data_IF_756833988541
#
_entry.id   IF_756833988541
#
_cell.length_a   1.000
_cell.length_b   1.000
_cell.length_c   1.000
_cell.angle_alpha   90.00
_cell.angle_beta   90.00
_cell.angle_gamma   90.00
#
_symmetry.space_group_name_H-M   'P 1'
#
loop_
_entity.id
_entity.type
_entity.pdbx_description
1 polymer ?
#
# COMPACT_ATOMS: atom_id res chain seq x y z
N UNK A 1 24.65 26.99 -3.91
CA UNK A 1 23.16 27.03 -3.85
C UNK A 1 22.87 27.97 -2.81
N UNK A 2 22.22 28.99 -2.98
CA UNK A 2 21.62 30.45 -2.45
C UNK A 2 20.41 30.67 -1.11
N UNK A 3 19.28 29.49 -1.34
CA UNK A 3 18.57 29.75 0.03
C UNK A 3 17.79 28.68 0.31
N UNK A 4 18.50 27.08 -0.08
CA UNK A 4 18.01 25.95 0.03
C UNK A 4 18.91 24.80 0.82
N UNK A 5 20.11 25.21 1.01
CA UNK A 5 21.35 24.26 1.86
C UNK A 5 22.19 24.84 2.73
N UNK A 6 21.75 25.88 3.71
CA UNK A 6 22.40 26.02 4.58
C UNK A 6 22.20 25.12 5.52
N UNK A 7 23.21 24.00 5.53
CA UNK A 7 23.31 22.97 6.05
C UNK A 7 24.84 22.56 6.71
N UNK A 8 25.04 23.28 8.03
CA UNK A 8 26.48 23.88 8.36
C UNK A 8 27.22 22.55 8.39
N UNK A 9 28.69 22.47 7.90
CA UNK A 9 29.31 21.70 8.05
C UNK A 9 29.30 20.53 7.14
N UNK A 10 28.33 20.74 5.97
CA UNK A 10 28.15 19.21 5.05
C UNK A 10 29.01 19.62 3.78
N UNK A 11 29.62 18.67 3.88
CA UNK A 11 30.38 18.03 2.02
C UNK A 11 29.23 17.03 1.26
N UNK A 12 29.76 16.97 0.12
CA UNK A 12 28.36 16.51 -0.66
C UNK A 12 28.51 14.75 -0.62
N UNK A 13 29.29 14.46 0.34
CA UNK A 13 29.28 12.66 1.59
C UNK A 13 28.20 12.89 2.28
N UNK A 14 27.69 14.00 2.71
CA UNK A 14 27.16 13.97 4.22
C UNK A 14 25.36 14.77 3.77
N UNK A 15 24.91 14.77 2.49
CA UNK A 15 23.75 15.37 2.36
C UNK A 15 22.71 14.00 1.75
N UNK A 16 21.60 14.17 2.32
CA UNK A 16 20.49 12.80 2.37
C UNK A 16 19.34 13.25 1.11
N UNK A 17 19.54 12.34 -0.17
CA UNK A 17 19.26 12.21 -0.81
C UNK A 17 17.61 11.44 -1.33
N UNK A 18 16.89 11.66 -1.83
CA UNK A 18 15.62 11.23 -2.38
C UNK A 18 16.16 11.43 -3.70
N UNK A 19 15.95 9.57 -4.68
CA UNK A 19 16.21 9.65 -6.27
C UNK A 19 14.74 9.58 -6.65
N UNK A 20 14.41 10.17 -7.45
CA UNK A 20 12.90 9.96 -7.81
C UNK A 20 12.70 9.49 -9.52
N UNK A 21 11.66 9.21 -10.33
CA UNK A 21 11.38 9.49 -10.94
C UNK A 21 11.23 10.96 -11.56
N UNK A 22 11.57 11.13 -13.00
CA UNK A 22 11.18 12.56 -13.40
C UNK A 22 8.93 12.65 -13.37
N UNK A 23 8.88 11.93 -13.64
CA UNK A 23 7.72 11.92 -14.62
C UNK A 23 7.25 12.18 -15.91
N UNK A 24 6.48 12.86 -16.36
CA UNK A 24 6.00 13.72 -17.50
C UNK A 24 5.99 15.47 -16.83
N UNK A 25 7.46 16.06 -17.93
CA UNK A 25 7.35 16.83 -17.57
C UNK A 25 8.22 17.46 -19.12
N UNK A 26 7.02 18.48 -19.28
CA UNK A 26 7.34 19.12 -20.88
C UNK A 26 8.43 19.65 -20.80
N UNK A 27 9.16 20.16 -19.67
CA UNK A 27 10.00 20.84 -20.07
C UNK A 27 11.70 19.90 -20.05
N UNK A 28 11.49 18.97 -19.70
CA UNK A 28 12.61 17.95 -20.11
C UNK A 28 11.83 17.13 -21.73
N UNK A 29 11.14 17.35 -21.95
CA UNK A 29 10.75 16.52 -23.51
C UNK A 29 12.00 16.62 -24.69
N UNK A 30 12.64 17.81 -24.52
CA UNK A 30 14.10 17.64 -25.15
C UNK A 30 15.30 16.59 -24.85
N UNK A 31 15.20 16.18 -23.72
CA UNK A 31 16.53 15.77 -22.52
C UNK A 31 15.71 14.09 -23.43
N UNK A 32 16.73 13.00 -23.92
CA UNK A 32 16.52 11.65 -24.10
C UNK A 32 17.44 11.25 -23.19
N UNK A 33 18.48 11.35 -22.15
CA UNK A 33 19.23 10.48 -20.74
C UNK A 33 18.06 10.06 -19.86
N UNK A 34 19.00 9.16 -19.20
CA UNK A 34 17.40 8.38 -18.22
C UNK A 34 18.26 9.24 -17.26
N UNK A 35 16.60 9.92 -17.16
CA UNK A 35 16.56 11.01 -16.13
C UNK A 35 15.84 10.99 -14.45
N UNK A 36 16.26 11.25 -13.43
CA UNK A 36 15.71 11.11 -11.90
C UNK A 36 15.63 12.89 -11.43
N UNK A 37 15.05 12.77 -10.20
CA UNK A 37 15.09 14.13 -9.32
C UNK A 37 15.84 13.97 -8.48
N UNK A 38 16.19 14.65 -7.71
CA UNK A 38 17.00 14.58 -6.78
C UNK A 38 16.61 15.23 -5.89
N UNK A 39 15.69 14.88 -4.18
CA UNK A 39 15.20 15.67 -3.26
C UNK A 39 16.36 15.56 -2.41
N UNK A 40 16.37 16.51 -1.73
CA UNK A 40 17.22 17.48 -0.29
C UNK A 40 16.35 16.72 0.97
N UNK A 41 16.62 16.12 2.03
CA UNK A 41 16.33 15.65 3.47
C UNK A 41 16.59 16.93 4.25
N UNK A 42 15.97 17.65 5.37
CA UNK A 42 16.38 18.44 6.06
C UNK A 42 17.28 18.02 7.42
N UNK A 43 17.29 16.51 7.87
CA UNK A 43 17.86 16.27 8.84
C UNK A 43 19.10 15.33 8.06
N UNK A 44 20.33 15.57 8.41
CA UNK A 44 21.59 14.78 7.71
C UNK A 44 21.94 13.59 9.06
N UNK A 45 21.96 13.99 10.31
CA UNK A 45 22.39 12.90 11.57
C UNK A 45 21.19 11.80 11.57
N UNK A 46 20.07 11.99 10.90
CA UNK A 46 19.21 10.91 11.48
C UNK A 46 19.58 9.84 10.45
N UNK A 47 19.20 8.57 11.34
CA UNK A 47 19.27 7.18 10.92
C UNK A 47 18.21 6.76 9.88
N UNK A 48 17.11 7.29 9.68
CA UNK A 48 16.57 7.09 8.44
C UNK A 48 16.63 7.84 7.48
N UNK A 49 16.16 7.99 6.02
CA UNK A 49 16.53 7.95 4.80
C UNK A 49 15.32 9.39 4.65
N UNK A 50 14.11 9.21 5.63
CA UNK A 50 12.66 9.83 4.71
C UNK A 50 12.39 10.81 6.29
N UNK A 51 13.25 11.91 6.49
CA UNK A 51 13.13 13.09 7.38
C UNK A 51 12.20 13.97 6.09
N UNK A 52 11.92 15.26 6.65
CA UNK A 52 10.89 16.48 5.69
C UNK A 52 12.01 16.81 4.58
N UNK A 53 10.87 16.63 3.23
CA UNK A 53 11.91 17.07 2.28
C UNK A 53 12.18 18.30 2.34
N UNK A 54 13.36 18.71 1.93
CA UNK A 54 13.69 20.51 1.55
C UNK A 54 12.72 20.89 -0.05
N UNK A 55 11.68 21.20 -0.06
CA UNK A 55 10.89 21.36 -1.12
C UNK A 55 11.34 22.73 -1.85
N UNK A 56 12.57 23.47 -1.50
CA UNK A 56 13.02 24.96 -2.09
C UNK A 56 14.37 24.51 -3.05
N UNK A 57 14.53 23.29 -2.77
CA UNK A 57 16.15 22.90 -3.66
C UNK A 57 15.85 21.44 -4.13
N UNK A 58 15.63 21.17 -5.57
CA UNK A 58 15.72 20.20 -6.26
C UNK A 58 16.83 20.28 -7.40
N UNK A 59 17.24 19.02 -7.65
CA UNK A 59 18.15 18.96 -8.67
C UNK A 59 16.98 17.97 -10.00
N UNK A 60 17.14 17.77 -11.04
CA UNK A 60 17.28 16.81 -12.51
C UNK A 60 19.01 16.33 -12.85
N UNK A 61 18.98 15.20 -12.67
CA UNK A 61 19.92 14.60 -13.07
C UNK A 61 19.98 13.55 -14.35
N UNK A 62 20.74 13.73 -15.19
CA UNK A 62 21.23 12.25 -16.22
C UNK A 62 21.63 11.21 -15.71
N UNK A 63 21.77 9.92 -15.13
CA UNK A 63 22.35 9.30 -14.13
C UNK A 63 23.33 8.82 -15.20
N UNK A 64 23.27 9.15 -16.19
CA UNK A 64 24.18 8.01 -17.56
C UNK A 64 25.06 9.00 -17.79
N UNK A 65 24.84 10.48 -18.29
CA UNK A 65 25.83 11.36 -18.77
C UNK A 65 26.18 11.65 -17.69
N UNK A 66 26.07 11.50 -16.34
CA UNK A 66 26.79 12.27 -15.37
C UNK A 66 26.64 13.63 -15.06
N UNK A 67 25.89 14.76 -15.54
CA UNK A 67 25.87 15.67 -15.30
C UNK A 67 23.94 16.42 -14.46
N UNK A 68 24.08 17.22 -14.09
CA UNK A 68 23.08 18.26 -13.78
C UNK A 68 22.34 18.69 -14.65
N UNK A 69 21.23 18.57 -15.40
CA UNK A 69 19.96 18.61 -16.71
C UNK A 69 19.79 20.17 -15.97
N UNK A 70 18.92 20.00 -14.77
CA UNK A 70 18.39 21.20 -13.95
C UNK A 70 18.72 21.38 -12.47
N UNK A 71 18.69 22.43 -12.05
CA UNK A 71 18.87 23.24 -10.52
C UNK A 71 17.68 24.01 -10.30
N UNK A 72 17.10 23.76 -9.32
CA UNK A 72 16.04 23.98 -8.64
C UNK A 72 16.28 24.93 -7.42
N UNK A 73 16.60 26.14 -7.07
CA UNK A 73 17.34 26.51 -5.67
C UNK A 73 16.29 27.92 -5.74
N UNK A 74 15.12 27.74 -4.80
CA UNK A 74 14.21 28.76 -5.15
C UNK A 74 14.11 29.42 -3.48
N UNK A 75 13.71 30.69 -3.27
CA UNK A 75 13.38 30.98 -1.37
C UNK A 75 12.30 29.72 -1.15
N UNK A 76 12.53 29.20 0.14
CA UNK A 76 11.62 28.20 0.35
C UNK A 76 11.62 28.56 2.12
N UNK A 77 11.09 27.24 2.74
CA UNK A 77 11.02 27.68 4.46
C UNK A 77 12.43 26.34 4.88
N UNK A 78 12.98 27.46 6.30
CA UNK A 78 14.71 27.31 6.27
C UNK A 78 14.71 26.02 6.75
N UNK A 79 15.83 25.20 6.58
CA UNK A 79 15.90 23.83 7.04
C UNK A 79 15.74 23.96 8.65
N UNK A 80 14.52 23.32 9.54
CA UNK A 80 14.56 23.10 10.75
C UNK A 80 14.64 21.68 11.69
N UNK A 81 15.74 21.25 12.40
CA UNK A 81 15.67 19.88 13.17
C UNK A 81 14.40 20.07 13.81
N UNK A 82 13.30 18.81 13.78
CA UNK A 82 12.30 18.33 14.46
C UNK A 82 12.65 16.83 14.45
N UNK A 83 11.64 16.49 15.76
CA UNK A 83 11.99 14.47 15.74
C UNK A 83 10.84 14.10 15.05
N UNK A 84 12.02 13.39 14.13
CA UNK A 84 11.12 12.64 13.09
C UNK A 84 11.82 10.84 12.85
N UNK A 85 12.88 11.00 13.12
CA UNK A 85 13.64 9.60 13.48
C UNK A 85 13.01 8.64 13.92
N UNK A 86 12.09 7.55 13.28
CA UNK A 86 11.22 6.84 14.20
C UNK A 86 13.06 5.57 14.29
N UNK A 87 13.81 6.03 14.33
CA UNK A 87 15.02 4.69 14.30
C UNK A 87 15.47 5.32 15.61
N UNK A 88 15.28 6.53 16.04
CA UNK A 88 15.48 6.98 17.64
C UNK A 88 14.77 6.47 18.48
N UNK A 89 15.18 5.85 19.40
CA UNK A 89 14.12 5.52 20.70
C UNK A 89 13.77 6.57 21.43
N UNK A 90 14.36 8.19 21.30
CA UNK A 90 13.85 9.25 22.10
C UNK A 90 12.54 9.78 21.30
N UNK A 91 12.63 9.30 20.02
CA UNK A 91 11.38 9.71 19.49
C UNK A 91 10.35 8.90 19.10
N UNK A 92 10.74 7.47 19.31
CA UNK A 92 9.72 6.23 19.69
C UNK A 92 8.80 6.11 20.65
N UNK A 93 9.81 6.74 21.47
CA UNK A 93 9.31 6.31 23.48
C UNK A 93 9.17 5.05 23.38
N UNK A 94 8.64 4.66 24.61
CA UNK A 94 8.34 3.24 25.30
C UNK A 94 7.46 2.62 24.35
N UNK A 95 7.70 1.85 24.21
CA UNK A 95 6.61 0.43 23.81
C UNK A 95 5.58 0.12 24.78
N UNK A 96 4.05 0.51 24.14
CA UNK A 96 2.98 -0.23 25.40
C UNK A 96 3.41 -1.55 25.89
N UNK A 97 2.95 -1.80 26.87
CA UNK A 97 2.58 -3.28 27.48
C UNK A 97 1.53 -3.71 26.86
N UNK A 98 1.91 -4.78 26.19
CA UNK A 98 0.88 -6.20 25.83
C UNK A 98 0.82 -7.02 26.63
N UNK A 99 -0.28 -7.47 26.33
CA UNK A 99 -0.41 -9.49 26.97
C UNK A 99 0.28 -9.73 25.34
N UNK A 100 0.62 -10.94 25.48
CA UNK A 100 0.78 -12.13 23.61
C UNK A 100 -0.70 -12.49 23.57
N UNK A 101 -0.86 -12.10 21.99
CA UNK A 101 -2.00 -12.82 21.50
C UNK A 101 -1.22 -13.96 20.40
N UNK A 102 -1.32 -15.04 19.98
CA UNK A 102 -0.43 -16.27 18.94
C UNK A 102 -1.48 -17.60 18.90
N UNK A 103 -1.91 -16.97 17.67
CA UNK A 103 -2.68 -18.26 16.95
C UNK A 103 -1.94 -19.68 16.88
N UNK A 104 -2.62 -20.72 17.43
CA UNK A 104 -1.76 -22.27 17.51
C UNK A 104 -2.83 -23.32 16.66
N UNK A 105 -1.94 -23.79 15.74
CA UNK A 105 -2.70 -24.96 15.09
C UNK A 105 -2.01 -26.55 15.54
N UNK A 106 -2.34 -27.03 16.72
CA UNK A 106 -2.34 -28.43 17.36
C UNK A 106 -1.92 -29.42 16.43
N UNK A 107 -2.57 -29.46 15.11
CA UNK A 107 -2.75 -30.69 14.37
C UNK A 107 -1.77 -30.19 13.03
N UNK A 108 -1.64 -29.17 12.77
CA UNK A 108 -0.64 -28.33 11.76
C UNK A 108 -1.87 -27.69 10.80
N UNK A 109 -1.30 -27.29 9.58
CA UNK A 109 -2.65 -26.53 8.78
C UNK A 109 -3.14 -27.75 7.99
N UNK A 110 -4.37 -26.95 7.52
CA UNK A 110 -5.21 -27.36 6.54
C UNK A 110 -4.76 -26.99 5.16
N UNK A 111 -4.00 -26.12 4.80
CA UNK A 111 -3.53 -25.79 3.62
C UNK A 111 -2.06 -27.05 3.62
N UNK A 112 -2.09 -27.13 2.48
CA UNK A 112 -1.05 -28.09 1.47
C UNK A 112 0.04 -27.00 0.47
N UNK A 113 1.16 -27.26 0.66
CA UNK A 113 2.04 -26.05 -0.59
C UNK A 113 2.69 -27.57 -0.98
N UNK A 114 2.64 -27.74 -2.63
CA UNK A 114 3.64 -28.68 -3.27
C UNK A 114 3.93 -27.87 -4.28
N UNK A 115 5.29 -27.74 -4.52
CA UNK A 115 6.30 -27.18 -5.06
C UNK A 115 5.40 -25.80 -5.09
N UNK A 116 4.99 -24.99 -6.17
CA UNK A 116 3.85 -23.84 -6.19
C UNK A 116 2.82 -24.05 -6.75
N UNK A 117 1.80 -25.40 -6.31
CA UNK A 117 0.40 -25.54 -6.27
C UNK A 117 -0.03 -25.43 -3.95
N UNK A 118 -1.13 -24.55 -4.35
CA UNK A 118 -1.45 -24.42 -3.09
C UNK A 118 -3.27 -25.34 -3.33
N UNK A 119 -3.19 -25.71 -1.76
CA UNK A 119 -4.48 -26.63 -1.61
C UNK A 119 -4.94 -26.38 -0.38
N UNK A 120 -6.47 -25.52 -0.43
CA UNK A 120 -6.67 -25.08 1.14
C UNK A 120 -8.80 -25.77 1.03
N UNK A 121 -8.77 -27.12 1.80
CA UNK A 121 -10.35 -26.89 1.50
C UNK A 121 -10.91 -27.22 0.56
N UNK A 122 -11.76 -26.73 -0.47
CA UNK A 122 -12.47 -26.79 -1.90
C UNK A 122 -11.21 -25.62 -2.99
N UNK A 123 -10.46 -24.55 -2.25
CA UNK A 123 -9.85 -24.28 -2.69
C UNK A 123 -8.57 -25.51 -3.66
N UNK A 124 -8.28 -24.64 -4.86
CA UNK A 124 -6.66 -24.82 -5.73
C UNK A 124 -6.23 -23.72 -6.37
N UNK A 125 -5.24 -23.49 -6.44
CA UNK A 125 -4.27 -22.62 -7.15
C UNK A 125 -2.37 -22.35 -7.24
N UNK A 126 -1.83 -22.05 -8.05
CA UNK A 126 -0.34 -21.73 -7.98
C UNK A 126 -0.44 -20.73 -7.59
N UNK A 127 0.84 -20.18 -7.17
CA UNK A 127 1.71 -19.58 -7.16
C UNK A 127 2.70 -18.85 -8.36
N UNK A 128 2.89 -17.92 -8.63
CA UNK A 128 4.76 -17.14 -8.87
C UNK A 128 4.44 -16.04 -8.13
N UNK A 129 6.00 -15.62 -8.41
CA UNK A 129 6.68 -14.56 -8.14
C UNK A 129 8.02 -13.76 -8.83
N UNK A 130 7.62 -12.77 -9.35
CA UNK A 130 8.52 -12.25 -10.38
C UNK A 130 8.95 -10.45 -9.46
N UNK A 131 9.84 -10.31 -9.83
CA UNK A 131 10.66 -8.72 -9.43
C UNK A 131 9.84 -7.50 -9.92
N UNK A 132 8.90 -7.50 -10.47
CA UNK A 132 7.77 -6.48 -10.86
C UNK A 132 6.57 -6.34 -10.05
N UNK A 133 5.92 -7.60 -10.10
CA UNK A 133 4.48 -7.63 -9.48
C UNK A 133 4.87 -8.24 -7.99
N UNK A 134 5.43 -8.99 -7.97
CA UNK A 134 5.71 -9.74 -6.83
C UNK A 134 4.81 -10.93 -6.96
N UNK A 135 3.86 -10.97 -6.13
CA UNK A 135 3.49 -12.13 -6.02
C UNK A 135 1.75 -12.21 -6.81
N UNK A 136 2.37 -13.17 -7.52
CA UNK A 136 1.19 -13.79 -8.23
C UNK A 136 0.86 -15.12 -8.67
N UNK A 137 -0.97 -15.24 -8.14
CA UNK A 137 -1.83 -16.27 -8.54
C UNK A 137 -2.30 -16.85 -10.04
N UNK A 138 -2.57 -18.45 -9.54
CA UNK A 138 -2.82 -19.04 -11.54
C UNK A 138 -3.43 -20.14 -11.41
N UNK A 139 -4.25 -20.48 -12.06
CA UNK A 139 -5.39 -20.84 -12.28
C UNK A 139 -5.62 -21.56 -10.85
N UNK A 140 -6.59 -20.44 -10.50
CA UNK A 140 -7.29 -20.23 -9.34
C UNK A 140 -8.54 -21.30 -9.39
N UNK A 141 -9.24 -21.95 -8.82
CA UNK A 141 -10.18 -23.01 -9.06
C UNK A 141 -10.52 -23.61 -7.27
N UNK A 142 -12.07 -23.83 -7.45
CA UNK A 142 -12.71 -24.25 -6.49
C UNK A 142 -13.39 -25.64 -6.62
N UNK A 143 -13.04 -26.43 -5.79
CA UNK A 143 -13.99 -27.75 -5.95
C UNK A 143 -15.45 -28.06 -5.59
N UNK A 144 -16.15 -28.20 -6.55
CA UNK A 144 -17.93 -28.23 -6.47
C UNK A 144 -17.64 -29.99 -6.42
N UNK A 145 -18.36 -30.38 -5.35
CA UNK A 145 -18.26 -31.98 -5.34
C UNK A 145 -17.48 -32.65 -6.42
N UNK A 146 -16.48 -32.86 -6.23
CA UNK A 146 -15.66 -33.32 -6.98
C UNK A 146 -14.94 -32.64 -8.47
N UNK A 147 -15.79 -31.74 -8.77
CA UNK A 147 -15.36 -31.22 -9.77
C UNK A 147 -14.67 -29.82 -9.77
N UNK A 148 -13.52 -29.53 -10.67
CA UNK A 148 -12.78 -28.54 -10.44
C UNK A 148 -13.09 -27.28 -11.27
N UNK A 149 -13.98 -26.53 -10.70
CA UNK A 149 -14.27 -24.88 -11.52
C UNK A 149 -13.23 -23.61 -11.62
N UNK A 150 -13.25 -23.43 -12.63
CA UNK A 150 -12.25 -22.41 -12.61
C UNK A 150 -12.57 -20.90 -12.26
N UNK A 151 -12.01 -20.12 -11.68
CA UNK A 151 -12.51 -18.56 -11.10
C UNK A 151 -11.64 -17.88 -12.12
N UNK A 152 -9.98 -17.58 -11.87
CA UNK A 152 -9.37 -17.16 -11.79
C UNK A 152 -8.41 -17.83 -13.07
N UNK A 153 -7.95 -17.24 -14.17
CA UNK A 153 -6.58 -17.78 -14.39
C UNK A 153 -5.75 -17.48 -14.37
N UNK A 154 -5.36 -16.14 -13.73
CA UNK A 154 -3.93 -15.14 -13.06
C UNK A 154 -4.82 -13.86 -12.55
N UNK A 155 -3.95 -13.58 -11.32
CA UNK A 155 -4.62 -12.33 -10.23
C UNK A 155 -2.92 -11.88 -9.84
N UNK A 156 -2.84 -10.61 -10.20
CA UNK A 156 -1.84 -10.06 -9.88
C UNK A 156 -1.69 -8.77 -9.23
N UNK A 157 -1.42 -7.81 -8.15
CA UNK A 157 -1.09 -6.44 -8.29
C UNK A 157 -0.46 -5.59 -9.43
N UNK A 158 -1.07 -5.59 -10.09
CA UNK A 158 0.05 -4.74 -11.65
C UNK A 158 0.30 -3.42 -11.72
N UNK A 159 -0.29 -2.81 -10.53
CA UNK A 159 0.37 -1.00 -10.58
C UNK A 159 -0.10 -1.22 -8.90
N UNK A 160 0.84 0.17 -7.60
CA UNK A 160 0.47 0.55 -7.10
C UNK A 160 0.70 2.28 -6.85
N UNK A 161 -0.13 3.14 -7.18
CA UNK A 161 0.54 4.46 -7.67
C UNK A 161 0.04 5.53 -6.19
N UNK A 162 0.96 5.76 -6.56
CA UNK A 162 1.46 7.00 -4.70
C UNK A 162 1.14 8.64 -5.67
N UNK A 163 0.45 9.37 -5.50
CA UNK A 163 -0.07 10.54 -5.82
C UNK A 163 -0.06 11.63 -4.86
N UNK A 164 1.12 12.76 -5.08
CA UNK A 164 0.68 13.79 -4.29
C UNK A 164 -0.15 14.95 -4.72
N UNK A 165 -0.29 15.54 -3.43
CA UNK A 165 -1.31 16.59 -4.38
C UNK A 165 -1.07 18.05 -3.64
N UNK A 166 0.21 17.98 -3.70
CA UNK A 166 1.10 19.59 -3.40
C UNK A 166 1.45 20.35 -4.69
N UNK A 167 0.64 21.53 -4.60
CA UNK A 167 0.71 22.23 -6.17
C UNK A 167 1.94 22.77 -5.96
N UNK A 168 2.48 23.41 -4.52
CA UNK A 168 4.24 24.07 -5.04
C UNK A 168 5.30 22.92 -5.72
N UNK A 169 5.78 24.05 -6.27
CA UNK A 169 7.10 23.55 -7.41
C UNK A 169 7.49 22.27 -7.55
N UNK A 170 8.14 21.38 -6.37
CA UNK A 170 8.77 20.42 -6.35
C UNK A 170 8.41 18.93 -6.09
N UNK A 171 6.30 19.37 -5.66
CA UNK A 171 5.61 18.41 -5.32
C UNK A 171 5.06 17.98 -6.64
N UNK A 172 4.17 18.58 -7.98
CA UNK A 172 3.24 18.24 -8.82
C UNK A 172 3.29 16.88 -9.28
N UNK A 173 5.00 16.62 -10.14
CA UNK A 173 5.25 15.52 -10.51
C UNK A 173 5.64 14.29 -9.90
N UNK A 174 5.57 14.47 -8.51
CA UNK A 174 5.49 13.49 -7.39
C UNK A 174 4.73 12.53 -7.78
N UNK A 175 4.53 11.31 -8.22
CA UNK A 175 3.92 10.31 -8.24
C UNK A 175 4.38 9.16 -8.54
N UNK A 176 4.63 8.05 -7.76
CA UNK A 176 5.32 7.11 -7.66
C UNK A 176 4.64 6.04 -8.32
N UNK A 177 5.04 4.91 -9.11
CA UNK A 177 4.44 3.76 -9.48
C UNK A 177 4.75 2.81 -9.69
N UNK A 178 4.92 2.25 -8.34
CA UNK A 178 5.91 1.23 -7.33
C UNK A 178 5.95 -0.08 -7.96
N UNK A 179 5.06 -0.66 -9.14
CA UNK A 179 5.58 -1.71 -9.51
C UNK A 179 5.72 -1.61 -11.09
N UNK A 180 5.60 -0.19 -11.44
CA UNK A 180 6.30 -0.31 -13.01
C UNK A 180 7.97 0.30 -12.72
N UNK A 181 8.05 1.21 -12.06
CA UNK A 181 9.08 1.95 -12.10
C UNK A 181 10.46 1.50 -10.66
N UNK A 182 9.97 0.37 -10.05
CA UNK A 182 10.56 0.28 -8.75
C UNK A 182 10.42 -1.55 -8.60
N UNK A 183 9.40 -2.18 -8.48
CA UNK A 183 9.14 -3.31 -8.98
C UNK A 183 8.64 -3.91 -6.93
N UNK A 184 7.56 -3.91 -7.29
CA UNK A 184 6.92 -4.67 -5.69
C UNK A 184 7.90 -5.55 -5.28
N UNK A 185 8.12 -7.07 -6.19
CA UNK A 185 8.72 -8.65 -6.11
C UNK A 185 10.28 -7.80 -5.46
N UNK A 186 10.98 -7.11 -6.54
CA UNK A 186 12.49 -6.35 -5.70
C UNK A 186 12.54 -5.69 -4.49
N UNK A 187 11.40 -5.10 -4.48
CA UNK A 187 11.06 -4.15 -3.08
C UNK A 187 11.03 -5.32 -2.13
N UNK A 188 10.02 -6.53 -2.35
CA UNK A 188 9.97 -7.55 -1.33
C UNK A 188 10.87 -7.71 -0.22
N UNK A 189 10.45 -7.63 1.23
CA UNK A 189 11.15 -7.92 2.49
C UNK A 189 11.21 -9.31 3.28
N UNK A 190 12.00 -9.97 3.72
CA UNK A 190 11.97 -11.01 4.20
C UNK A 190 11.36 -10.81 5.44
N UNK A 191 10.12 -11.98 5.31
CA UNK A 191 9.38 -11.99 6.84
C UNK A 191 9.59 -13.60 7.52
N UNK A 192 9.28 -12.95 8.89
CA UNK A 192 9.52 -13.97 10.27
C UNK A 192 8.47 -14.27 10.41
N UNK A 193 7.33 -15.60 11.20
CA UNK A 193 6.42 -15.73 11.55
C UNK A 193 6.81 -15.32 12.98
N UNK A 194 5.38 -14.77 13.64
CA UNK A 194 5.66 -13.91 15.14
C UNK A 194 6.57 -12.85 15.13
N UNK A 195 7.00 -12.41 13.90
CA UNK A 195 7.39 -10.80 13.86
C UNK A 195 6.67 -10.01 12.83
N UNK A 196 6.77 -10.18 11.69
CA UNK A 196 6.04 -9.54 10.57
C UNK A 196 4.63 -10.14 10.23
N UNK A 197 4.82 -11.44 10.13
CA UNK A 197 3.37 -12.30 10.61
C UNK A 197 3.27 -12.80 11.22
N UNK A 198 1.83 -13.59 11.19
CA UNK A 198 1.23 -14.21 12.12
C UNK A 198 2.32 -16.22 12.35
N UNK A 199 2.16 -16.08 14.06
CA UNK A 199 3.51 -17.22 14.25
C UNK A 199 3.09 -18.75 13.68
N UNK A 200 2.00 -18.94 12.99
CA UNK A 200 1.32 -20.25 12.26
C UNK A 200 1.68 -19.69 10.80
N UNK A 201 2.19 -18.97 10.17
CA UNK A 201 2.13 -18.70 8.87
C UNK A 201 3.71 -19.71 8.29
N UNK A 202 3.75 -19.83 7.12
CA UNK A 202 4.81 -20.98 6.35
C UNK A 202 5.06 -19.65 5.84
N UNK A 203 6.68 -19.45 5.69
CA UNK A 203 7.35 -18.76 4.76
C UNK A 203 7.65 -19.17 3.32
N UNK A 204 7.61 -19.04 1.94
CA UNK A 204 8.45 -19.72 0.93
C UNK A 204 8.94 -18.82 0.32
N UNK A 205 9.86 -19.15 -0.32
CA UNK A 205 11.61 -18.67 -0.78
C UNK A 205 11.52 -18.91 -2.03
N UNK A 206 10.93 -17.67 -3.28
CA UNK A 206 11.00 -17.62 -4.31
C UNK A 206 12.55 -17.46 -4.93
N UNK A 207 12.82 -18.04 -6.21
CA UNK A 207 13.70 -17.26 -7.05
C UNK A 207 13.84 -15.96 -7.79
N UNK A 208 14.55 -15.10 -7.58
CA UNK A 208 14.99 -13.94 -8.22
C UNK A 208 16.04 -13.34 -8.60
N UNK A 209 16.25 -13.02 -9.89
CA UNK A 209 17.72 -12.69 -10.38
C UNK A 209 18.16 -11.63 -9.43
N UNK A 210 19.70 -11.72 -9.78
CA UNK A 210 20.49 -10.97 -8.92
C UNK A 210 21.54 -10.41 -9.91
N UNK A 211 21.07 -9.32 -9.96
CA UNK A 211 21.44 -7.84 -10.87
C UNK A 211 22.91 -7.88 -10.53
N UNK A 212 23.46 -7.56 -9.00
CA UNK A 212 24.33 -7.39 -8.87
C UNK A 212 25.89 -8.63 -8.96
N UNK A 213 25.38 -9.50 -8.62
CA UNK A 213 25.86 -10.85 -8.88
C UNK A 213 26.16 -10.98 -10.60
N UNK A 214 25.31 -10.52 -11.39
CA UNK A 214 25.05 -10.93 -12.73
C UNK A 214 24.77 -12.60 -13.04
N UNK A 215 23.55 -12.60 -12.46
CA UNK A 215 23.47 -14.06 -12.04
C UNK A 215 21.89 -14.51 -12.27
N UNK A 216 21.53 -15.64 -12.44
CA UNK A 216 20.21 -15.54 -13.22
C UNK A 216 19.53 -16.46 -11.71
N UNK A 217 19.87 -16.61 -10.44
CA UNK A 217 19.26 -16.96 -9.45
C UNK A 217 19.47 -17.15 -8.41
N UNK A 218 19.05 -16.24 -7.30
CA UNK A 218 19.38 -16.03 -5.69
C UNK A 218 17.78 -16.20 -5.30
N UNK A 219 18.00 -17.10 -4.53
CA UNK A 219 16.94 -17.48 -3.43
C UNK A 219 16.76 -15.94 -2.48
N UNK A 220 15.85 -15.08 -2.99
CA UNK A 220 14.96 -15.04 -1.91
C UNK A 220 14.33 -15.27 -0.70
N UNK A 221 14.91 -15.49 0.26
CA UNK A 221 14.11 -16.19 1.58
C UNK A 221 13.15 -15.59 2.05
N UNK A 222 12.27 -16.52 2.68
CA UNK A 222 11.24 -16.08 2.93
C UNK A 222 10.62 -14.59 2.58
N UNK A 223 9.91 -14.90 1.44
CA UNK A 223 9.28 -13.49 0.27
C UNK A 223 7.58 -13.64 0.33
N UNK A 224 6.86 -14.63 0.82
CA UNK A 224 6.02 -15.19 0.25
C UNK A 224 5.43 -15.78 1.68
N UNK A 225 4.32 -15.43 2.34
CA UNK A 225 4.00 -16.05 3.47
C UNK A 225 2.49 -16.48 3.32
N UNK A 226 1.96 -17.92 3.91
CA UNK A 226 0.79 -18.40 4.04
C UNK A 226 0.45 -19.07 5.23
N UNK A 227 -0.98 -18.20 5.88
CA UNK A 227 -1.12 -18.58 7.16
C UNK A 227 -2.86 -19.02 7.10
N UNK A 228 -3.59 -19.77 8.30
CA UNK A 228 -4.80 -19.43 8.77
C UNK A 228 -5.17 -18.46 9.36
N UNK A 229 -6.06 -17.45 9.24
CA UNK A 229 -6.86 -17.20 10.33
C UNK A 229 -8.23 -17.16 10.63
N UNK A 230 -8.98 -17.32 12.23
CA UNK A 230 -10.14 -17.12 12.17
C UNK A 230 -10.76 -15.95 11.69
N UNK A 231 -12.20 -15.87 11.10
CA UNK A 231 -12.47 -15.12 10.37
C UNK A 231 -14.24 -14.67 11.10
N UNK A 232 -14.14 -14.69 12.53
CA UNK A 232 -15.53 -15.14 12.79
C UNK A 232 -16.81 -16.00 12.27
N UNK A 233 -17.56 -15.55 12.01
CA UNK A 233 -18.98 -16.20 11.74
C UNK A 233 -19.39 -16.60 10.52
N UNK A 234 -19.08 -17.94 9.87
CA UNK A 234 -19.43 -18.36 8.57
C UNK A 234 -20.90 -18.06 8.78
N UNK A 235 -21.91 -19.20 9.72
CA UNK A 235 -23.43 -19.47 9.03
C UNK A 235 -23.79 -19.02 11.07
N UNK A 236 -25.03 -17.91 10.87
CA UNK A 236 -25.11 -18.51 12.05
C UNK A 236 -27.09 -18.24 11.76
N UNK A 237 -28.02 -19.42 12.69
CA UNK A 237 -29.45 -18.48 12.63
C UNK A 237 -29.72 -19.33 14.00
N UNK A 238 -30.69 -18.59 14.50
CA UNK A 238 -31.48 -19.05 15.68
C UNK A 238 -33.00 -18.65 15.58
N UNK A 239 -34.13 -20.30 15.59
CA UNK A 239 -34.94 -20.56 15.90
C UNK A 239 -35.97 -20.81 17.05
N UNK A 240 -36.09 -19.78 17.80
CA UNK A 240 -36.83 -20.50 19.14
C UNK A 240 -35.64 -21.08 19.92
N UNK A 241 -35.44 -22.55 19.82
CA UNK A 241 -35.00 -23.18 20.53
C UNK A 241 -33.43 -23.98 19.58
N UNK A 242 -33.76 -24.07 18.64
CA UNK A 242 -32.89 -24.41 16.92
C UNK A 242 -31.86 -23.11 17.00
N UNK A 243 -30.60 -23.91 16.97
CA UNK A 243 -29.26 -22.88 16.23
C UNK A 243 -28.54 -24.43 15.54
N UNK A 244 -28.38 -23.25 14.57
CA UNK A 244 -27.54 -23.67 13.25
C UNK A 244 -26.24 -22.42 13.43
N UNK A 245 -24.92 -22.93 13.60
CA UNK A 245 -23.60 -22.23 13.45
C UNK A 245 -22.50 -22.76 13.18
N UNK A 246 -21.47 -21.73 12.17
CA UNK A 246 -20.36 -22.44 12.04
C UNK A 246 -19.45 -20.84 12.01
N UNK A 247 -17.89 -21.60 12.41
CA UNK A 247 -17.36 -20.24 12.61
C UNK A 247 -16.64 -20.38 11.18
N UNK A 248 -15.77 -19.20 10.24
CA UNK A 248 -15.29 -19.24 9.59
C UNK A 248 -13.67 -19.20 9.74
N UNK A 249 -13.04 -19.54 8.74
CA UNK A 249 -11.34 -19.22 8.81
C UNK A 249 -11.19 -19.60 7.29
N UNK A 250 -10.03 -18.25 7.27
CA UNK A 250 -9.75 -17.69 5.77
C UNK A 250 -8.05 -18.41 5.91
N UNK A 251 -7.82 -18.78 4.40
CA UNK A 251 -6.44 -18.60 4.02
C UNK A 251 -6.09 -17.39 3.42
N UNK A 252 -4.55 -17.04 4.01
CA UNK A 252 -3.87 -16.00 3.17
C UNK A 252 -2.51 -16.21 2.67
N UNK A 253 -2.63 -15.73 1.53
CA UNK A 253 -1.21 -15.83 0.79
C UNK A 253 -0.85 -14.56 0.50
N UNK A 254 0.33 -14.00 0.93
CA UNK A 254 0.58 -12.73 0.34
C UNK A 254 1.73 -12.41 0.45
N UNK A 255 2.95 -10.72 0.21
CA UNK A 255 4.07 -10.57 0.77
C UNK A 255 4.29 -9.28 0.79
N UNK A 256 4.81 -8.96 1.80
CA UNK A 256 5.62 -7.26 2.27
C UNK A 256 6.47 -7.29 1.29
N UNK A 257 6.29 -5.81 0.93
CA UNK A 257 7.00 -5.01 0.38
C UNK A 257 7.31 -3.71 0.74
N UNK A 258 8.37 -3.20 0.48
CA UNK A 258 9.08 -1.40 1.07
C UNK A 258 9.61 -1.00 0.31
N UNK A 259 9.06 -0.33 -0.32
CA UNK A 259 9.31 1.05 -1.55
C UNK A 259 9.37 2.18 -0.84
N UNK A 260 10.67 2.52 -0.54
CA UNK A 260 10.76 3.96 0.13
C UNK A 260 10.98 3.87 1.78
N UNK A 261 9.53 4.78 1.59
CA UNK A 261 8.58 5.02 2.80
C UNK A 261 8.01 4.31 3.60
N UNK A 262 7.38 3.74 2.03
CA UNK A 262 6.23 2.88 2.33
C UNK A 262 6.36 1.53 2.86
N UNK A 263 5.32 0.63 3.29
CA UNK A 263 5.24 -0.74 3.40
C UNK A 263 4.15 -1.11 3.32
N UNK A 264 3.60 -1.97 2.53
CA UNK A 264 2.71 -2.37 2.16
C UNK A 264 2.64 -4.11 2.35
N UNK A 265 1.81 -4.75 3.08
CA UNK A 265 0.97 -6.10 2.71
C UNK A 265 0.55 -6.11 2.06
N UNK A 266 0.44 -6.95 0.59
CA UNK A 266 -0.31 -7.80 -0.08
C UNK A 266 -0.98 -8.73 -0.60
N UNK A 267 -1.88 -8.83 0.18
CA UNK A 267 -3.32 -9.93 0.88
C UNK A 267 -4.05 -10.52 -0.34
N UNK A 268 -4.17 -11.93 -0.67
CA UNK A 268 -5.12 -12.27 -1.21
C UNK A 268 -5.70 -13.55 0.12
N UNK A 269 -6.92 -13.04 0.27
CA UNK A 269 -7.74 -14.15 1.33
C UNK A 269 -8.76 -14.92 0.65
N UNK A 270 -8.49 -16.01 0.73
CA UNK A 270 -9.83 -17.51 0.33
C UNK A 270 -10.75 -17.53 1.65
N UNK A 271 -11.86 -17.83 1.17
CA UNK A 271 -12.78 -17.67 2.50
C UNK A 271 -13.71 -19.18 1.85
N UNK A 272 -14.22 -19.75 3.03
CA UNK A 272 -14.64 -21.26 2.83
C UNK A 272 -16.04 -21.75 1.97
N UNK A 273 -16.88 -20.03 1.94
CA UNK A 273 -17.84 -20.00 0.92
C UNK A 273 -17.63 -20.25 -0.34
N UNK A 274 -16.38 -20.37 -0.83
CA UNK A 274 -16.11 -19.53 -2.08
C UNK A 274 -15.88 -18.15 -2.81
N UNK A 275 -15.57 -16.89 -1.90
CA UNK A 275 -15.15 -16.14 -1.60
C UNK A 275 -13.94 -15.84 -1.60
N UNK A 276 -13.63 -14.53 -2.06
CA UNK A 276 -11.64 -14.12 -2.23
C UNK A 276 -12.52 -12.48 -2.28
N UNK A 277 -10.86 -12.13 -1.39
CA UNK A 277 -10.80 -11.15 -1.24
C UNK A 277 -9.16 -10.31 -1.43
N UNK A 278 -8.89 -9.09 -1.71
CA UNK A 278 -7.65 -8.67 -1.90
C UNK A 278 -7.53 -7.59 -0.81
N UNK A 279 -7.00 -8.35 -0.02
CA UNK A 279 -6.28 -6.88 1.17
C UNK A 279 -4.95 -6.02 1.45
N UNK A 280 -4.98 -4.63 0.79
CA UNK A 280 -3.68 -3.70 1.27
C UNK A 280 -3.79 -3.52 2.39
N UNK A 281 -2.51 -3.90 3.51
CA UNK A 281 -2.42 -3.16 4.64
C UNK A 281 -0.78 -1.83 4.20
N UNK A 282 -1.42 -0.87 4.65
CA UNK A 282 -0.47 -0.07 4.47
C UNK A 282 0.24 0.47 5.77
N UNK A 283 1.46 0.98 6.00
CA UNK A 283 2.64 1.04 6.83
C UNK A 283 3.83 1.82 6.63
N UNK A 284 4.65 2.37 7.44
CA UNK A 284 5.71 2.66 7.16
C UNK A 284 5.83 4.18 7.69
N UNK A 285 6.24 5.11 7.03
CA UNK A 285 6.40 6.92 7.08
C UNK A 285 6.00 7.53 6.01
N UNK A 286 5.04 8.39 6.26
CA UNK A 286 4.22 9.58 5.77
C UNK A 286 5.42 9.99 5.21
N UNK A 287 5.52 10.57 3.87
CA UNK A 287 6.69 11.82 3.58
C UNK A 287 6.37 13.11 3.83
N UNK A 288 6.89 13.71 4.58
CA UNK A 288 6.79 15.70 5.25
C UNK A 288 7.59 16.31 4.54
N UNK A 289 7.62 17.65 4.66
CA UNK A 289 7.91 18.77 4.33
C UNK A 289 7.71 19.83 5.37
N UNK A 290 8.85 20.64 5.59
CA UNK A 290 8.48 21.75 6.43
C UNK A 290 7.78 22.79 5.75
N UNK A 291 7.29 23.75 6.87
CA UNK A 291 6.11 24.83 7.06
C UNK A 291 6.69 25.42 7.71
N UNK A 292 6.27 27.34 7.77
CA UNK A 292 6.71 28.36 8.71
C UNK A 292 5.61 27.96 9.84
N UNK A 293 4.44 27.10 9.92
CA UNK A 293 3.67 26.64 10.74
C UNK A 293 4.01 26.84 12.18
N UNK A 294 4.13 27.21 13.22
CA UNK A 294 4.64 26.92 14.89
C UNK A 294 3.28 25.92 15.18
N UNK A 295 2.65 26.28 15.32
CA UNK A 295 1.31 25.91 15.81
C UNK A 295 0.42 24.69 15.20
N UNK A 296 0.18 23.12 15.48
CA UNK A 296 -0.05 22.08 14.80
C UNK A 296 -1.50 22.60 15.34
N UNK A 297 -2.65 22.88 14.87
CA UNK A 297 -3.89 22.91 15.60
C UNK A 297 -4.73 21.48 15.57
N UNK A 298 -3.97 20.83 15.03
CA UNK A 298 -4.69 18.99 14.78
C UNK A 298 -4.06 18.08 15.53
N UNK A 299 -2.79 18.55 16.15
CA UNK A 299 -1.97 17.86 17.73
C UNK A 299 -2.59 18.25 18.73
N UNK A 300 -2.79 19.99 18.99
CA UNK A 300 -4.31 20.22 19.70
C UNK A 300 -4.98 19.73 20.20
N UNK A 301 -5.57 19.26 18.88
CA UNK A 301 -7.56 18.66 19.08
C UNK A 301 -6.90 17.15 19.69
N UNK A 302 -5.78 16.63 19.21
CA UNK A 302 -5.79 15.02 19.94
C UNK A 302 -5.10 15.15 21.08
N UNK A 303 -4.69 15.97 21.94
CA UNK A 303 -4.21 16.44 23.44
C UNK A 303 -5.68 15.93 24.18
N UNK A 304 -5.63 14.80 24.97
CA UNK A 304 -7.13 14.80 26.03
C UNK A 304 -7.54 16.17 26.59
N UNK A 305 -8.11 16.56 26.00
CA UNK A 305 -9.24 18.25 26.82
C UNK A 305 -9.49 17.46 28.45
N UNK A 306 -8.74 17.75 29.57
CA UNK A 306 -9.58 18.14 30.73
C UNK A 306 -11.02 18.60 30.47
N UNK A 307 -11.98 17.74 30.48
CA UNK A 307 -13.31 17.93 30.51
C UNK A 307 -14.38 19.48 29.22
N UNK A 308 -13.98 19.16 28.33
CA UNK A 308 -15.02 20.27 27.67
C UNK A 308 -15.71 19.97 26.80
N UNK A 309 -17.27 19.35 27.54
CA UNK A 309 -17.83 18.90 26.48
C UNK A 309 -18.50 19.88 25.30
N UNK A 310 -17.64 19.08 23.90
CA UNK A 310 -17.78 19.77 22.68
C UNK A 310 -17.82 19.02 21.43
N UNK A 311 -18.64 18.05 20.84
CA UNK A 311 -18.60 17.12 20.19
C UNK A 311 -19.32 18.20 19.01
N UNK A 312 -18.30 18.91 18.17
CA UNK A 312 -18.62 19.95 17.07
C UNK A 312 -17.83 19.33 15.83
N UNK A 313 -18.31 19.28 14.82
CA UNK A 313 -17.25 19.10 13.53
C UNK A 313 -16.96 20.56 13.62
N UNK A 314 -15.60 21.53 13.94
CA UNK A 314 -14.96 22.20 13.77
C UNK A 314 -14.63 22.16 12.25
N UNK A 315 -14.80 22.67 11.24
CA UNK A 315 -14.06 22.59 9.99
C UNK A 315 -12.70 23.77 10.10
N UNK A 316 -11.61 24.05 10.87
CA UNK A 316 -11.08 24.21 10.94
C UNK A 316 -9.97 24.95 9.82
N UNK A 317 -10.41 25.62 9.10
CA UNK A 317 -9.52 26.27 7.62
C UNK A 317 -7.71 25.71 7.85
N UNK A 318 -7.88 24.60 6.96
CA UNK A 318 -6.02 24.79 6.73
C UNK A 318 -5.60 25.88 5.70
N UNK A 319 -4.78 26.41 6.03
CA UNK A 319 -3.97 27.47 5.33
C UNK A 319 -3.68 26.63 4.11
N UNK A 320 -4.27 27.12 2.63
CA UNK A 320 -4.28 26.65 1.72
C UNK A 320 -2.99 26.02 0.98
N UNK A 321 -1.52 26.91 1.80
CA UNK A 321 -0.18 26.43 1.56
C UNK A 321 0.47 25.20 1.98
N UNK A 322 -0.44 24.57 2.67
CA UNK A 322 0.28 23.40 3.54
C UNK A 322 -0.29 21.77 2.86
N UNK A 323 -1.03 21.69 1.75
CA UNK A 323 -1.93 20.61 0.98
C UNK A 323 -1.66 19.30 1.48
N UNK A 324 -1.89 19.31 2.86
CA UNK A 324 -1.53 18.37 3.74
C UNK A 324 -2.12 18.61 5.35
N UNK A 325 -1.97 17.62 6.28
CA UNK A 325 -2.19 17.76 7.48
C UNK A 325 -1.05 18.04 8.46
N UNK A 326 -1.16 18.94 9.39
CA UNK A 326 -0.06 19.13 10.41
C UNK A 326 0.50 18.38 11.77
N UNK A 327 1.64 17.45 11.10
CA UNK A 327 2.02 16.07 12.08
C UNK A 327 2.57 16.36 13.14
N UNK A 328 3.21 17.89 13.24
CA UNK A 328 3.98 18.57 14.72
C UNK A 328 4.25 19.98 13.98
N UNK A 329 4.59 21.01 14.60
CA UNK A 329 5.05 22.06 14.65
C UNK A 329 5.99 22.10 13.18
N UNK A 330 5.50 23.31 12.84
CA UNK A 330 6.86 23.25 11.55
C UNK A 330 6.71 21.82 10.84
N UNK A 331 5.90 20.92 10.22
CA UNK A 331 5.94 19.85 9.90
C UNK A 331 4.56 19.38 9.19
N UNK A 332 4.60 19.25 7.61
CA UNK A 332 3.02 18.76 7.21
C UNK A 332 3.40 17.24 6.86
N UNK A 333 2.72 16.55 6.93
CA UNK A 333 2.22 15.30 6.09
C UNK A 333 1.66 15.51 4.92
N UNK A 334 2.61 15.74 3.79
CA UNK A 334 1.94 16.07 2.49
C UNK A 334 0.62 14.76 1.82
N UNK A 335 -0.74 15.40 1.58
CA UNK A 335 -1.76 14.91 1.14
C UNK A 335 -1.13 14.10 -0.51
N UNK A 336 -1.73 12.67 0.06
CA UNK A 336 -1.37 11.69 -1.41
C UNK A 336 -2.34 10.90 -1.04
N UNK A 337 -3.15 10.20 -2.25
CA UNK A 337 -3.18 8.98 -2.29
C UNK A 337 -2.80 7.75 -2.66
N UNK A 338 -3.22 6.71 -2.43
CA UNK A 338 -2.89 5.01 -3.36
C UNK A 338 -3.68 4.37 -4.04
N UNK A 339 -3.24 4.24 -5.05
CA UNK A 339 -4.00 3.64 -5.67
C UNK A 339 -3.41 2.19 -5.90
N UNK A 340 -4.57 1.38 -6.33
CA UNK A 340 -3.88 -0.61 -6.48
C UNK A 340 -4.46 -0.75 -7.44
N UNK A 341 -4.28 -1.11 -8.42
CA UNK A 341 -4.57 -1.75 -10.18
C UNK A 341 -4.42 -3.34 -9.72
N UNK A 342 -5.55 -3.94 -9.66
CA UNK A 342 -5.85 -5.44 -9.52
C UNK A 342 -5.68 -5.91 -10.94
N UNK A 343 -4.86 -6.80 -11.59
CA UNK A 343 -5.40 -7.37 -12.10
C UNK A 343 -5.82 -8.82 -12.61
N UNK A 344 -6.97 -8.72 -12.52
CA UNK A 344 -7.50 -9.90 -12.68
C UNK A 344 -8.49 -10.57 -14.10
N UNK A 345 -7.93 -11.70 -14.26
CA UNK A 345 -8.23 -12.78 -15.52
C UNK A 345 -9.11 -13.75 -15.10
N UNK A 346 -10.15 -12.97 -15.30
CA UNK A 346 -11.63 -14.19 -14.87
C UNK A 346 -11.66 -15.38 -16.25
N UNK A 347 -11.65 -16.53 -15.57
CA UNK A 347 -12.06 -17.64 -16.04
C UNK A 347 -12.84 -18.49 -15.72
N UNK A 348 -14.43 -18.05 -15.29
CA UNK A 348 -15.71 -18.42 -14.46
C UNK A 348 -15.88 -19.63 -15.20
N UNK A 349 -15.80 -20.26 -14.48
CA UNK A 349 -16.20 -21.95 -15.60
C UNK A 349 -15.73 -22.47 -17.37
N UNK A 350 -14.47 -21.21 -17.38
CA UNK A 350 -13.48 -21.36 -18.73
C UNK A 350 -13.99 -20.06 -19.24
N UNK A 351 -13.22 -19.47 -20.11
CA UNK A 351 -12.74 -18.39 -21.19
C UNK A 351 -14.00 -17.46 -21.50
N UNK A 352 -14.85 -17.89 -21.31
CA UNK A 352 -16.21 -17.32 -22.63
C UNK A 352 -16.91 -16.68 -21.36
N UNK A 353 -16.11 -15.48 -20.88
CA UNK A 353 -17.24 -14.77 -19.76
C UNK A 353 -17.52 -13.27 -20.46
N UNK A 354 -18.28 -13.18 -19.92
CA UNK A 354 -18.91 -11.66 -19.87
C UNK A 354 -19.38 -10.73 -18.81
N UNK A 355 -19.39 -9.58 -18.82
CA UNK A 355 -19.34 -8.53 -17.65
C UNK A 355 -20.90 -8.22 -17.23
N UNK A 356 -21.49 -8.55 -16.07
CA UNK A 356 -22.97 -7.84 -16.10
C UNK A 356 -22.80 -6.68 -15.24
N UNK A 357 -23.47 -5.24 -15.42
CA UNK A 357 -23.78 -4.60 -14.23
C UNK A 357 -25.09 -4.67 -13.96
N UNK A 358 -25.39 -4.97 -12.71
CA UNK A 358 -26.47 -4.93 -11.90
C UNK A 358 -26.43 -3.61 -11.13
N UNK A 359 -28.09 -2.68 -11.43
CA UNK A 359 -28.46 -1.87 -10.98
C UNK A 359 -29.76 -1.86 -10.30
N UNK A 360 -29.83 -1.14 -9.06
CA UNK A 360 -31.13 -1.18 -8.28
C UNK A 360 -31.95 0.04 -8.75
N UNK A 361 -32.72 -0.37 -9.53
CA UNK A 361 -33.69 0.55 -10.06
C UNK A 361 -35.09 1.05 -9.08
N UNK A 362 -35.36 2.15 -9.17
CA UNK A 362 -36.85 2.50 -8.34
C UNK A 362 -38.02 2.26 -9.51
N UNK A 363 -39.15 2.08 -9.00
CA UNK A 363 -40.18 1.31 -9.64
C UNK A 363 -41.69 2.09 -8.79
N UNK A 364 -42.66 2.25 -9.46
CA UNK A 364 -43.69 2.28 -8.62
C UNK A 364 -44.05 0.96 -8.69
N UNK A 365 -45.67 1.03 -8.17
CA UNK A 365 -46.50 0.15 -7.84
C UNK A 365 -47.10 -0.30 -9.23
N UNK A 366 -47.19 -1.62 -9.52
CA UNK A 366 -48.32 -1.70 -10.88
C UNK A 366 -49.91 -0.53 -10.63
N UNK A 367 -49.82 0.58 -11.55
CA UNK A 367 -51.18 1.20 -11.41
C UNK A 367 -51.09 2.40 -10.24
N UNK A 368 -49.58 2.74 -9.95
CA UNK A 368 -49.60 3.68 -9.19
C UNK A 368 -49.12 4.67 -10.06
N UNK A 369 -49.18 5.85 -10.00
CA UNK A 369 -48.16 7.48 -10.36
C UNK A 369 -46.75 7.16 -10.11
N UNK A 370 -45.54 7.98 -10.97
CA UNK A 370 -44.55 7.83 -10.70
C UNK A 370 -44.05 8.46 -8.88
N UNK A 371 -44.88 9.04 -8.26
CA UNK A 371 -44.53 9.25 -6.70
C UNK A 371 -44.54 7.98 -5.69
N UNK A 372 -45.43 7.61 -6.39
CA UNK A 372 -45.01 6.01 -5.17
C UNK A 372 -44.43 5.16 -5.67
N UNK A 373 -43.10 4.99 -5.51
CA UNK A 373 -42.16 4.28 -5.66
C UNK A 373 -40.91 3.91 -4.76
N UNK A 374 -41.41 3.29 -3.36
CA UNK A 374 -40.71 2.62 -2.70
C UNK A 374 -40.26 1.58 -2.54
N UNK A 375 -40.22 1.02 -4.08
CA UNK A 375 -40.15 -0.10 -4.43
C UNK A 375 -39.36 -0.23 -5.38
N UNK A 376 -37.99 -1.57 -5.46
CA UNK A 376 -36.78 -1.12 -6.51
C UNK A 376 -37.02 -2.77 -7.24
N UNK A 377 -36.54 -2.86 -8.43
CA UNK A 377 -35.77 -3.93 -9.20
C UNK A 377 -34.54 -4.15 -9.93
N UNK A 378 -34.12 -4.67 -10.22
CA UNK A 378 -32.76 -5.07 -10.77
C UNK A 378 -33.20 -4.57 -12.46
N UNK A 379 -31.50 -3.74 -13.03
CA UNK A 379 -31.52 -3.53 -14.55
C UNK A 379 -30.15 -3.93 -14.56
N UNK A 380 -29.82 -4.96 -15.91
CA UNK A 380 -28.57 -5.89 -16.34
C UNK A 380 -28.50 -5.08 -17.34
N UNK A 381 -27.31 -4.94 -16.98
CA UNK A 381 -26.15 -4.27 -18.59
C UNK A 381 -24.98 -5.19 -18.93
N UNK A 382 -24.98 -6.03 -20.18
CA UNK A 382 -23.99 -6.89 -20.17
C UNK A 382 -22.98 -6.08 -21.32
N UNK A 383 -21.59 -5.95 -20.64
CA UNK A 383 -20.62 -5.76 -21.01
C UNK A 383 -19.59 -6.86 -22.18
N UNK A 384 -19.71 -7.04 -23.43
CA UNK A 384 -18.47 -7.79 -24.26
C UNK A 384 -19.33 -9.36 -23.90
N UNK A 385 -19.25 -10.13 -25.18
CA UNK A 385 -19.80 -11.39 -25.55
C UNK A 385 -18.40 -12.08 -26.15
#
# INVERSE_FOLDING_TARGET
MRHGLDIPGATSKSVRELFLGVGEDPALSGETGRLVRVLFISDQDAIGNFGPVLDSVMAVVDVHGGRVVQLYDVPGVPNRKVPHDIFDAQVRGTAAPAKPLRPVQPQGANFAVDGNAIRWGNWRFRFGFNVREGLVLHQVRFDDNGRQRSILYRASVSEVVSRYGDATRAWPWMEFLDEGNFGLGRFSVPVAPGREVPANAVTLSPLLPDADAGSFGRVAHDRIYVYERDAGLLMYYRQDEATVEARATELVVGFLASAGNYAYGLNWVFKQDGSFAFEAELAGQILTKPVNAGKCQGCEALRPETDAGGGGEESRPVPEDFYGTMVHPHVVGVGHQHWFNLRLDFDVDGPNNAVMENEMKRVAAPGQGPDSAPYFTLTHRVFAK
#
